data_IF_638126766106
#
_entry.id   IF_638126766106
#
_cell.length_a   1.000
_cell.length_b   1.000
_cell.length_c   1.000
_cell.angle_alpha   90.00
_cell.angle_beta   90.00
_cell.angle_gamma   90.00
#
_symmetry.space_group_name_H-M   'P 1'
#
loop_
_entity.id
_entity.type
_entity.pdbx_description
1 polymer ?
#
# COMPACT_ATOMS: atom_id res chain seq x y z
N UNK A 1 7.06 -47.80 -14.99
CA UNK A 1 7.27 -46.46 -14.72
C UNK A 1 6.70 -45.79 -13.46
N UNK A 2 7.28 -46.28 -12.65
CA UNK A 2 5.85 -45.62 -11.21
C UNK A 2 6.44 -43.96 -11.40
N UNK A 3 5.20 -43.26 -10.74
CA UNK A 3 4.95 -41.83 -10.62
C UNK A 3 5.65 -41.73 -8.69
N UNK A 4 7.12 -40.59 -9.06
CA UNK A 4 7.32 -40.70 -7.86
C UNK A 4 6.04 -39.67 -7.02
N UNK A 5 6.28 -40.03 -5.95
CA UNK A 5 4.93 -39.38 -4.63
C UNK A 5 5.15 -38.16 -5.07
N UNK A 6 4.47 -36.92 -4.67
CA UNK A 6 4.64 -35.43 -4.72
C UNK A 6 5.41 -34.92 -3.39
N UNK A 7 5.18 -35.85 -2.16
CA UNK A 7 5.73 -35.76 -1.18
C UNK A 7 7.40 -35.61 -0.96
N UNK A 8 7.78 -36.68 -1.27
CA UNK A 8 9.39 -37.14 -1.44
C UNK A 8 9.42 -35.99 -2.47
N UNK A 9 9.10 -35.73 -3.89
CA UNK A 9 9.74 -34.39 -4.68
C UNK A 9 9.25 -32.97 -4.24
N UNK A 10 9.02 -32.80 -3.05
CA UNK A 10 8.92 -31.58 -2.18
C UNK A 10 10.21 -31.95 -0.96
N UNK A 11 10.44 -33.03 -0.66
CA UNK A 11 11.76 -33.01 0.48
C UNK A 11 13.13 -33.41 -0.43
N UNK A 12 12.68 -33.73 -1.37
CA UNK A 12 14.32 -33.71 -2.48
C UNK A 12 14.48 -32.40 -2.93
N UNK A 13 13.31 -31.25 -2.94
CA UNK A 13 13.76 -29.66 -3.31
C UNK A 13 14.25 -29.28 -2.11
N UNK A 14 13.77 -29.38 -0.83
CA UNK A 14 13.77 -28.45 0.06
C UNK A 14 15.23 -28.88 0.57
N UNK A 15 15.52 -30.21 0.67
CA UNK A 15 17.27 -30.36 0.94
C UNK A 15 18.13 -30.12 -0.33
N UNK A 16 17.77 -29.91 -1.51
CA UNK A 16 19.00 -29.14 -2.17
C UNK A 16 18.88 -27.83 -2.21
N UNK A 17 17.51 -27.13 -1.68
CA UNK A 17 17.62 -25.90 -1.60
C UNK A 17 18.76 -25.34 -0.11
N UNK A 18 18.46 -26.45 0.83
CA UNK A 18 19.39 -26.20 2.06
C UNK A 18 20.96 -26.03 1.54
N UNK A 19 21.60 -27.74 1.14
CA UNK A 19 22.25 -28.15 0.47
C UNK A 19 23.29 -27.01 -0.42
N UNK A 20 22.23 -26.62 -1.29
CA UNK A 20 23.20 -25.82 -2.37
C UNK A 20 23.01 -23.59 -1.96
N UNK A 21 21.94 -23.37 -0.85
CA UNK A 21 21.45 -22.28 -0.01
C UNK A 21 20.24 -21.70 -1.22
N UNK A 22 20.29 -20.54 -1.01
CA UNK A 22 19.60 -19.92 -2.03
C UNK A 22 19.52 -19.78 -3.40
N UNK A 23 19.30 -20.66 -4.27
CA UNK A 23 19.58 -20.62 -5.46
C UNK A 23 19.86 -19.17 -6.42
N UNK A 24 19.01 -18.47 -6.14
CA UNK A 24 18.75 -16.62 -6.44
C UNK A 24 20.47 -15.97 -6.51
N UNK A 25 20.98 -16.47 -4.95
CA UNK A 25 22.15 -16.06 -4.98
C UNK A 25 23.79 -16.76 -5.53
N UNK A 26 23.24 -18.10 -5.59
CA UNK A 26 24.40 -18.46 -6.83
C UNK A 26 24.19 -18.16 -8.11
N UNK A 27 22.93 -18.23 -8.31
CA UNK A 27 22.90 -17.81 -10.23
C UNK A 27 23.01 -15.60 -10.26
N UNK A 28 23.03 -15.34 -9.41
CA UNK A 28 23.50 -13.75 -9.66
C UNK A 28 24.25 -13.68 -10.59
N UNK A 29 24.17 -12.49 -10.86
CA UNK A 29 25.03 -12.21 -11.83
C UNK A 29 26.55 -11.36 -11.16
N UNK A 30 26.24 -11.43 -9.68
CA UNK A 30 27.12 -10.49 -9.16
C UNK A 30 28.20 -11.52 -8.87
N UNK A 31 28.01 -12.91 -8.49
CA UNK A 31 29.09 -14.11 -8.31
C UNK A 31 29.70 -13.89 -9.61
N UNK A 32 29.35 -13.59 -10.63
CA UNK A 32 30.84 -13.67 -11.92
C UNK A 32 31.33 -12.12 -11.93
N UNK A 33 31.31 -11.16 -10.79
CA UNK A 33 32.48 -9.85 -10.82
C UNK A 33 32.90 -10.17 -9.50
N UNK A 34 32.99 -11.27 -8.68
CA UNK A 34 34.04 -11.77 -8.10
C UNK A 34 35.35 -12.17 -8.39
N UNK A 35 36.33 -11.52 -8.03
CA UNK A 35 37.89 -11.75 -8.94
C UNK A 35 38.12 -13.64 -8.39
N UNK A 36 38.48 -13.67 -9.31
CA UNK A 36 39.03 -15.76 -9.06
C UNK A 36 40.42 -15.43 -8.38
N UNK A 37 40.01 -14.91 -7.39
CA UNK A 37 41.68 -14.96 -6.17
C UNK A 37 40.92 -15.67 -5.30
N UNK A 38 41.91 -16.94 -4.93
CA UNK A 38 41.86 -17.95 -4.10
C UNK A 38 42.05 -17.17 -3.12
N UNK A 39 41.38 -17.08 -1.18
CA UNK A 39 41.76 -16.18 -0.29
C UNK A 39 42.36 -17.29 0.40
N UNK A 40 43.49 -17.72 0.05
CA UNK A 40 44.51 -18.59 0.91
C UNK A 40 45.88 -18.48 0.71
N UNK A 41 46.03 -16.64 0.80
CA UNK A 41 47.46 -16.88 1.14
C UNK A 41 47.39 -15.81 2.28
N UNK A 42 47.46 -16.13 3.55
CA UNK A 42 47.94 -15.41 4.84
C UNK A 42 49.45 -15.19 4.66
N UNK A 43 50.42 -14.28 4.50
CA UNK A 43 51.79 -13.77 4.59
C UNK A 43 52.13 -12.55 4.50
N UNK A 44 52.00 -11.25 5.10
CA UNK A 44 52.99 -10.72 4.64
C UNK A 44 54.24 -9.85 4.60
N UNK A 45 55.24 -10.52 4.10
CA UNK A 45 56.77 -10.00 4.16
C UNK A 45 56.67 -8.79 3.13
N UNK A 46 57.60 -7.85 3.41
CA UNK A 46 58.11 -6.77 3.21
C UNK A 46 59.09 -6.79 2.60
N UNK A 47 59.10 -6.33 0.66
CA UNK A 47 60.03 -5.89 0.29
C UNK A 47 59.84 -4.70 -0.62
N UNK A 48 60.77 -3.63 -1.30
CA UNK A 48 60.29 -2.25 -1.50
C UNK A 48 60.77 -2.63 -3.56
N UNK A 49 59.27 -2.04 -4.04
CA UNK A 49 60.05 -1.85 -5.47
C UNK A 49 58.95 -1.56 -6.28
N UNK A 50 58.51 -0.27 -5.73
CA UNK A 50 57.98 0.88 -6.10
C UNK A 50 58.20 1.41 -7.88
N UNK A 51 57.71 0.44 -8.63
CA UNK A 51 57.83 0.63 -10.21
C UNK A 51 56.22 1.19 -10.29
N UNK A 52 55.69 2.53 -10.13
CA UNK A 52 54.56 2.92 -11.24
C UNK A 52 54.23 2.23 -12.45
N UNK A 53 53.46 2.28 -12.11
CA UNK A 53 51.64 2.34 -13.02
C UNK A 53 51.11 2.31 -11.67
N UNK A 54 49.92 4.01 -11.91
CA UNK A 54 48.80 3.89 -11.44
C UNK A 54 47.50 2.80 -11.50
N UNK A 55 47.68 1.23 -10.52
CA UNK A 55 46.51 1.24 -10.62
C UNK A 55 46.45 0.91 -9.14
N UNK A 56 45.76 1.87 -8.04
CA UNK A 56 45.32 2.14 -7.64
C UNK A 56 44.43 0.85 -7.46
N UNK A 57 44.91 -0.43 -6.07
CA UNK A 57 43.81 -0.89 -5.64
C UNK A 57 42.67 -0.34 -5.08
N UNK A 58 41.78 -1.07 -6.23
CA UNK A 58 40.45 -0.51 -5.72
C UNK A 58 39.31 -1.77 -4.87
N UNK A 59 39.15 -1.90 -3.79
CA UNK A 59 37.88 -2.16 -3.13
C UNK A 59 37.24 -2.10 -3.46
N UNK A 60 36.33 -2.94 -4.19
CA UNK A 60 34.98 -2.88 -4.67
C UNK A 60 34.55 -2.38 -5.86
N UNK A 61 34.67 -2.59 -7.02
CA UNK A 61 34.67 -2.42 -8.07
C UNK A 61 32.86 -2.01 -7.96
N UNK A 62 32.58 -0.81 -8.20
CA UNK A 62 31.32 -0.17 -8.73
C UNK A 62 30.85 -0.72 -9.95
N UNK A 63 29.59 -1.44 -10.45
CA UNK A 63 29.29 -1.70 -11.83
C UNK A 63 29.56 -0.50 -12.99
N UNK A 64 29.75 0.72 -12.48
CA UNK A 64 30.12 1.88 -13.24
C UNK A 64 31.19 1.96 -13.69
N UNK A 65 32.39 1.38 -12.13
CA UNK A 65 33.59 2.22 -12.89
C UNK A 65 33.78 0.49 -13.31
N UNK A 66 32.89 0.03 -13.79
CA UNK A 66 33.52 -1.74 -14.62
C UNK A 66 33.26 -1.30 -16.10
N UNK A 67 32.46 -0.26 -16.47
CA UNK A 67 32.13 -0.11 -18.07
C UNK A 67 32.62 1.12 -18.35
N UNK A 68 33.16 2.03 -17.53
CA UNK A 68 34.43 2.81 -17.96
C UNK A 68 35.72 2.34 -18.41
N UNK A 69 36.08 1.41 -17.43
CA UNK A 69 37.52 0.49 -17.39
C UNK A 69 37.26 -0.31 -18.65
N UNK A 70 36.56 -1.07 -18.81
CA UNK A 70 35.78 -1.93 -20.33
C UNK A 70 36.12 -0.77 -21.32
N UNK A 71 35.48 0.38 -21.25
CA UNK A 71 35.54 1.56 -22.61
C UNK A 71 37.35 2.02 -22.32
N UNK A 72 37.97 1.88 -21.53
CA UNK A 72 39.50 2.24 -21.81
C UNK A 72 40.04 1.51 -22.13
N UNK A 73 39.97 -0.06 -22.01
CA UNK A 73 40.65 -0.68 -22.65
C UNK A 73 40.52 -1.70 -23.94
N UNK A 74 38.67 -1.01 -24.28
CA UNK A 74 38.96 -1.26 -25.59
C UNK A 74 39.31 -0.18 -26.54
N UNK A 75 39.53 1.22 -25.87
CA UNK A 75 40.75 2.41 -26.62
C UNK A 75 41.78 1.52 -27.14
N UNK A 76 42.50 1.59 -25.28
CA UNK A 76 43.51 1.02 -25.20
C UNK A 76 44.42 -0.01 -26.58
N UNK A 77 43.34 -0.86 -26.41
CA UNK A 77 43.83 -2.12 -27.22
C UNK A 77 43.26 -2.07 -29.07
N UNK A 78 42.21 -1.05 -29.20
CA UNK A 78 42.31 -0.72 -30.48
C UNK A 78 43.15 0.17 -31.34
N UNK A 79 44.13 1.07 -30.16
CA UNK A 79 45.08 1.77 -30.65
C UNK A 79 46.58 0.88 -30.27
N UNK A 80 46.71 -0.04 -29.98
CA UNK A 80 47.78 -0.76 -29.80
C UNK A 80 47.82 -1.49 -31.20
N UNK A 81 46.54 -2.27 -31.31
CA UNK A 81 46.06 -2.78 -32.35
C UNK A 81 46.63 -2.36 -33.73
N UNK A 82 46.42 -0.68 -33.46
CA UNK A 82 46.63 0.06 -35.04
C UNK A 82 48.19 0.31 -34.89
N UNK A 83 48.83 0.45 -34.25
CA UNK A 83 49.97 0.76 -33.56
C UNK A 83 50.92 -0.60 -33.88
N UNK A 84 50.36 -1.31 -33.84
CA UNK A 84 51.07 -2.85 -33.76
C UNK A 84 51.09 -3.15 -35.42
N UNK A 85 49.68 -3.13 -36.12
CA UNK A 85 49.38 -3.55 -37.69
C UNK A 85 50.46 -2.51 -38.42
N UNK A 86 50.30 -1.27 -38.15
CA UNK A 86 50.92 -0.05 -38.75
C UNK A 86 52.55 -0.37 -38.41
N UNK A 87 53.20 -1.28 -37.36
CA UNK A 87 54.89 -0.84 -37.43
C UNK A 87 55.01 -2.62 -38.10
N UNK A 88 54.43 -3.52 -37.91
CA UNK A 88 54.18 -4.60 -38.97
C UNK A 88 54.55 -4.51 -40.56
N UNK A 89 53.66 -3.36 -40.69
CA UNK A 89 53.55 -3.29 -42.09
C UNK A 89 54.41 -2.30 -42.22
N UNK A 90 55.13 -1.33 -42.12
CA UNK A 90 56.31 -0.65 -42.20
C UNK A 90 57.49 -1.34 -42.43
N UNK A 91 57.98 -2.57 -41.54
CA UNK A 91 59.18 -3.35 -40.95
C UNK A 91 58.80 -4.25 -42.39
N UNK A 92 57.75 -5.09 -42.35
CA UNK A 92 57.56 -5.75 -43.51
C UNK A 92 58.02 -5.37 -45.26
N UNK A 93 57.71 -3.77 -44.80
CA UNK A 93 57.39 -2.71 -46.69
C UNK A 93 59.14 -2.88 -46.50
N UNK A 94 59.90 -2.39 -45.56
CA UNK A 94 61.33 -1.60 -45.35
C UNK A 94 61.95 -3.73 -45.62
N UNK A 95 61.70 -4.31 -45.15
CA UNK A 95 62.49 -5.45 -45.42
C UNK A 95 62.21 -5.97 -46.50
N UNK A 96 60.94 -5.67 -47.19
CA UNK A 96 60.90 -6.27 -48.57
C UNK A 96 61.35 -5.54 -49.66
N UNK A 97 61.43 -4.48 -49.47
CA UNK A 97 62.53 -3.32 -49.89
C UNK A 97 64.09 -3.76 -50.04
N UNK A 98 64.64 -3.57 -48.52
CA UNK A 98 65.74 -4.05 -48.46
C UNK A 98 66.21 -5.37 -48.43
N UNK A 99 65.88 -6.05 -48.44
CA UNK A 99 66.23 -7.84 -48.16
C UNK A 99 66.77 -8.17 -49.70
N UNK A 100 67.63 -9.09 -49.28
CA UNK A 100 68.36 -9.71 -51.09
C UNK A 100 68.86 -11.16 -50.56
N UNK A 101 67.36 -11.52 -52.11
CA UNK A 101 66.73 -10.91 -52.90
C UNK A 101 65.65 -10.33 -52.33
N UNK A 102 65.18 -8.89 -53.50
CA UNK A 102 63.95 -8.02 -53.26
C UNK A 102 62.70 -8.71 -53.60
N UNK A 103 61.77 -8.43 -52.33
CA UNK A 103 60.84 -9.45 -52.68
C UNK A 103 59.65 -8.60 -53.56
N UNK A 104 59.77 -8.72 -54.67
CA UNK A 104 58.42 -8.48 -55.88
C UNK A 104 57.86 -9.27 -56.18
N UNK A 105 56.33 -8.99 -55.03
CA UNK A 105 55.36 -10.05 -55.29
C UNK A 105 54.90 -10.09 -56.97
N UNK A 106 55.00 -11.04 -57.75
CA UNK A 106 54.43 -10.94 -59.05
C UNK A 106 52.95 -11.26 -59.35
N UNK A 107 52.49 -10.43 -60.46
CA UNK A 107 51.08 -10.56 -60.60
C UNK A 107 50.64 -11.61 -60.37
N UNK A 108 50.95 -12.97 -61.02
CA UNK A 108 50.45 -14.20 -60.30
C UNK A 108 50.31 -14.99 -58.93
N UNK A 109 50.75 -14.24 -58.29
CA UNK A 109 51.04 -14.56 -56.71
C UNK A 109 50.11 -13.87 -56.08
N UNK A 110 50.12 -12.72 -56.90
CA UNK A 110 48.42 -11.26 -56.28
C UNK A 110 47.30 -12.29 -56.73
N UNK A 111 47.33 -12.73 -58.04
CA UNK A 111 45.42 -13.30 -58.75
C UNK A 111 44.96 -14.49 -57.66
N UNK A 112 46.54 -15.37 -57.04
CA UNK A 112 46.39 -16.42 -56.38
C UNK A 112 45.94 -15.92 -54.51
N UNK A 113 46.72 -15.22 -54.22
CA UNK A 113 46.19 -14.36 -52.84
C UNK A 113 44.90 -13.59 -52.75
N UNK A 114 44.56 -13.09 -54.10
CA UNK A 114 43.37 -12.99 -54.29
C UNK A 114 41.78 -13.59 -54.31
N UNK A 115 42.27 -15.24 -54.59
CA UNK A 115 41.54 -16.37 -55.06
C UNK A 115 41.29 -16.44 -53.32
N UNK A 116 42.48 -16.67 -52.87
CA UNK A 116 42.61 -17.15 -51.55
C UNK A 116 41.57 -16.54 -50.47
N UNK A 117 41.93 -14.90 -50.44
CA UNK A 117 41.08 -13.83 -49.78
C UNK A 117 40.07 -14.23 -50.53
N UNK A 118 39.65 -14.14 -50.85
CA UNK A 118 37.84 -14.25 -51.62
C UNK A 118 37.22 -15.64 -51.00
N UNK A 119 37.89 -16.90 -51.22
CA UNK A 119 37.44 -17.82 -50.20
C UNK A 119 37.27 -17.60 -49.23
N UNK A 120 38.14 -17.28 -48.82
CA UNK A 120 38.21 -16.94 -46.56
C UNK A 120 37.49 -16.03 -46.15
N UNK A 121 36.99 -14.77 -47.16
CA UNK A 121 35.92 -13.95 -47.20
C UNK A 121 34.75 -14.18 -47.30
N UNK A 122 34.21 -15.37 -48.03
CA UNK A 122 33.08 -15.92 -48.45
C UNK A 122 32.77 -17.08 -47.25
N UNK A 123 33.84 -17.42 -46.54
CA UNK A 123 33.57 -18.24 -45.51
C UNK A 123 33.59 -18.06 -44.01
N UNK A 124 33.92 -16.64 -44.20
CA UNK A 124 33.63 -15.85 -42.55
C UNK A 124 32.54 -14.98 -43.13
N UNK A 125 31.73 -14.99 -43.96
CA UNK A 125 30.43 -14.37 -44.21
C UNK A 125 29.47 -15.32 -43.89
N UNK A 126 29.58 -16.35 -44.49
CA UNK A 126 28.82 -17.66 -44.24
C UNK A 126 28.85 -17.89 -42.58
N UNK A 127 30.07 -18.01 -41.88
CA UNK A 127 29.61 -17.79 -40.49
C UNK A 127 29.71 -16.95 -39.73
N UNK A 128 29.76 -15.72 -39.98
CA UNK A 128 29.06 -14.65 -39.60
C UNK A 128 27.61 -14.71 -39.69
N UNK A 129 26.43 -15.11 -40.96
CA UNK A 129 25.65 -15.40 -41.01
C UNK A 129 25.15 -16.46 -39.51
N UNK A 130 25.42 -17.76 -39.82
CA UNK A 130 25.29 -18.56 -39.10
C UNK A 130 25.65 -17.91 -37.44
N UNK A 131 26.09 -17.42 -37.40
CA UNK A 131 26.14 -16.90 -35.83
C UNK A 131 24.97 -16.02 -35.83
N UNK A 132 24.72 -15.11 -36.70
CA UNK A 132 23.64 -14.19 -36.75
C UNK A 132 22.32 -15.41 -36.39
N UNK A 133 21.98 -15.64 -36.92
CA UNK A 133 20.87 -16.70 -36.82
C UNK A 133 20.77 -17.84 -35.57
N UNK A 134 22.00 -18.11 -34.66
CA UNK A 134 21.86 -19.01 -33.99
C UNK A 134 21.45 -17.57 -32.34
N UNK A 135 22.81 -16.58 -32.73
CA UNK A 135 22.19 -15.50 -32.09
C UNK A 135 20.68 -14.81 -31.59
N UNK A 136 19.79 -15.18 -33.31
CA UNK A 136 18.17 -14.43 -32.97
C UNK A 136 17.62 -16.19 -32.54
N UNK A 137 18.25 -17.41 -32.27
CA UNK A 137 17.06 -18.77 -31.89
C UNK A 137 17.51 -18.63 -30.84
N UNK A 138 18.87 -18.09 -30.12
CA UNK A 138 19.21 -17.81 -28.83
C UNK A 138 18.12 -16.87 -27.54
N UNK A 139 17.72 -15.71 -28.52
CA UNK A 139 17.34 -14.75 -27.96
C UNK A 139 15.36 -15.00 -27.90
N UNK A 140 15.09 -15.77 -29.09
CA UNK A 140 13.57 -16.55 -29.09
C UNK A 140 13.53 -17.27 -28.00
N UNK A 141 14.43 -18.56 -27.83
CA UNK A 141 14.77 -19.68 -26.63
C UNK A 141 14.72 -18.71 -25.09
N UNK A 142 15.77 -17.97 -24.86
CA UNK A 142 15.80 -16.35 -23.87
C UNK A 142 14.14 -16.11 -23.45
N UNK A 143 13.55 -15.74 -24.19
CA UNK A 143 12.32 -15.12 -24.54
C UNK A 143 11.18 -16.20 -24.29
N UNK A 144 11.88 -16.97 -24.59
CA UNK A 144 10.24 -18.05 -24.19
C UNK A 144 10.03 -18.16 -22.97
N UNK A 145 12.16 -19.11 -22.66
CA UNK A 145 11.93 -19.46 -21.71
C UNK A 145 11.76 -18.55 -20.54
N UNK A 146 12.08 -16.89 -20.16
CA UNK A 146 11.35 -16.16 -19.39
C UNK A 146 10.29 -15.94 -18.95
N UNK A 147 9.67 -16.33 -20.46
CA UNK A 147 7.83 -15.79 -20.38
C UNK A 147 7.15 -17.45 -19.38
N UNK A 148 7.93 -18.97 -19.65
CA UNK A 148 7.21 -20.43 -18.95
C UNK A 148 7.91 -19.61 -17.32
N UNK A 149 8.93 -19.24 -17.05
CA UNK A 149 9.61 -18.96 -15.71
C UNK A 149 8.72 -17.94 -15.21
N UNK A 150 8.18 -17.22 -15.21
CA UNK A 150 7.19 -16.26 -14.89
C UNK A 150 5.80 -17.12 -14.44
N UNK A 151 5.34 -17.60 -15.36
CA UNK A 151 4.10 -18.39 -15.74
C UNK A 151 4.60 -19.73 -13.85
N UNK A 152 5.15 -20.08 -14.34
CA UNK A 152 5.33 -21.05 -13.63
C UNK A 152 5.64 -20.29 -12.06
N UNK A 153 6.18 -19.46 -11.89
CA UNK A 153 6.09 -18.74 -11.03
C UNK A 153 4.38 -17.55 -10.22
N UNK A 154 4.16 -17.90 -10.72
CA UNK A 154 2.73 -17.17 -10.63
C UNK A 154 1.80 -18.15 -10.07
N UNK A 155 1.71 -19.39 -11.30
CA UNK A 155 1.13 -20.50 -10.41
C UNK A 155 1.71 -21.16 -8.94
N UNK A 156 3.15 -21.09 -9.03
CA UNK A 156 3.60 -21.76 -7.89
C UNK A 156 3.24 -20.35 -6.37
N UNK A 157 3.14 -18.61 -6.86
CA UNK A 157 1.91 -17.94 -5.77
C UNK A 157 0.60 -18.77 -5.24
N UNK A 158 0.13 -18.86 -6.44
CA UNK A 158 -1.39 -19.15 -6.39
C UNK A 158 -1.44 -20.95 -5.26
N UNK A 159 -0.02 -21.58 -5.60
CA UNK A 159 -0.24 -22.90 -5.00
C UNK A 159 -0.26 -22.43 -3.47
N UNK A 160 0.77 -21.60 -3.20
CA UNK A 160 1.00 -21.28 -1.66
C UNK A 160 -0.20 -20.59 -1.27
N UNK A 161 -0.66 -19.87 -1.75
CA UNK A 161 -2.67 -19.42 -1.08
C UNK A 161 -3.33 -20.29 -0.92
N UNK A 162 -3.30 -21.44 -2.26
CA UNK A 162 -4.55 -22.84 -2.29
C UNK A 162 -4.81 -22.64 -0.84
N UNK A 163 -4.17 -23.23 -0.14
CA UNK A 163 -4.39 -24.50 1.39
C UNK A 163 -4.73 -23.72 2.27
N UNK A 164 -4.42 -22.03 2.52
CA UNK A 164 -5.05 -21.74 3.61
C UNK A 164 -6.72 -20.80 3.16
N UNK A 165 -6.99 -20.66 1.34
CA UNK A 165 -8.15 -20.79 1.30
C UNK A 165 -8.85 -22.03 1.27
N UNK A 166 -8.39 -23.12 1.25
CA UNK A 166 -8.79 -24.70 1.56
C UNK A 166 -9.05 -24.65 2.91
N UNK A 167 -8.80 -24.55 4.29
CA UNK A 167 -8.85 -24.08 5.63
C UNK A 167 -9.81 -23.41 5.61
N UNK A 168 -10.15 -22.08 5.33
CA UNK A 168 -10.62 -20.97 5.03
C UNK A 168 -11.97 -21.84 4.86
N UNK A 169 -12.42 -22.01 3.57
CA UNK A 169 -13.67 -22.64 2.83
C UNK A 169 -13.79 -23.84 4.11
N UNK A 170 -13.07 -24.64 4.49
CA UNK A 170 -13.43 -26.24 5.13
C UNK A 170 -14.12 -25.27 6.99
N UNK A 171 -13.57 -24.36 7.36
CA UNK A 171 -13.71 -23.84 8.51
C UNK A 171 -15.30 -23.29 7.75
N UNK A 172 -15.32 -22.21 7.31
CA UNK A 172 -16.69 -21.88 6.89
C UNK A 172 -17.95 -23.28 6.56
N UNK A 173 -17.38 -24.09 5.73
CA UNK A 173 -18.38 -24.89 5.53
C UNK A 173 -18.70 -25.46 7.18
N UNK A 174 -17.37 -25.54 8.27
CA UNK A 174 -18.04 -26.63 9.72
C UNK A 174 -18.75 -25.78 10.48
N UNK A 175 -18.50 -24.28 10.12
CA UNK A 175 -19.32 -23.21 10.89
C UNK A 175 -21.28 -23.39 10.29
N UNK A 176 -21.11 -23.13 8.91
CA UNK A 176 -22.42 -23.19 8.00
C UNK A 176 -22.90 -24.47 8.57
N UNK A 177 -22.28 -25.78 9.06
CA UNK A 177 -23.02 -27.14 8.80
C UNK A 177 -23.15 -27.44 10.65
N UNK A 178 -22.53 -26.52 11.56
CA UNK A 178 -22.55 -26.27 12.99
C UNK A 178 -23.96 -25.37 13.34
N UNK A 179 -24.10 -24.14 12.47
CA UNK A 179 -25.22 -23.04 12.73
C UNK A 179 -26.53 -24.22 12.02
N UNK A 180 -26.36 -24.54 11.42
CA UNK A 180 -27.73 -25.81 10.76
C UNK A 180 -28.36 -26.66 11.59
N UNK A 181 -27.20 -27.28 12.30
CA UNK A 181 -27.46 -28.35 13.24
C UNK A 181 -27.77 -27.73 14.48
N UNK A 182 -27.38 -26.50 14.97
CA UNK A 182 -28.17 -25.79 16.02
C UNK A 182 -29.16 -25.53 15.76
N UNK A 183 -29.97 -24.61 14.24
CA UNK A 183 -30.86 -24.43 13.74
C UNK A 183 -31.66 -25.54 13.99
N UNK A 184 -31.50 -27.11 13.05
CA UNK A 184 -32.38 -28.08 13.10
C UNK A 184 -33.06 -28.34 14.58
N UNK A 185 -32.09 -28.29 15.98
CA UNK A 185 -32.96 -27.90 17.66
C UNK A 185 -33.62 -26.79 17.95
N UNK A 186 -33.22 -25.78 16.95
CA UNK A 186 -33.57 -24.40 18.05
C UNK A 186 -34.45 -23.51 17.33
N UNK A 187 -33.89 -23.52 15.43
CA UNK A 187 -34.64 -22.90 14.47
C UNK A 187 -35.90 -23.07 14.28
N UNK A 188 -37.40 -23.22 14.94
CA UNK A 188 -38.32 -21.96 14.15
C UNK A 188 -38.77 -22.88 13.67
N UNK A 189 -40.14 -23.67 13.76
CA UNK A 189 -40.64 -24.70 13.33
C UNK A 189 -41.75 -23.66 11.87
N UNK A 190 -41.42 -22.32 12.02
CA UNK A 190 -42.22 -21.43 11.11
C UNK A 190 -41.14 -21.45 9.46
N UNK A 191 -40.14 -21.72 9.50
CA UNK A 191 -38.67 -21.85 8.43
C UNK A 191 -38.94 -23.38 7.87
N UNK A 192 -39.62 -24.48 8.72
CA UNK A 192 -39.83 -25.70 7.65
C UNK A 192 -41.56 -25.70 7.80
N UNK A 193 -42.25 -25.02 7.21
CA UNK A 193 -43.63 -24.83 7.26
C UNK A 193 -43.77 -25.58 5.73
N UNK A 194 -44.92 -26.37 5.59
CA UNK A 194 -45.40 -26.54 3.82
C UNK A 194 -45.59 -25.06 3.61
N UNK A 195 -45.46 -25.41 2.68
CA UNK A 195 -46.14 -24.25 1.22
C UNK A 195 -47.26 -23.47 1.63
N UNK A 196 -48.21 -23.72 1.70
CA UNK A 196 -49.82 -23.37 2.49
C UNK A 196 -49.62 -22.83 3.94
N UNK A 197 -49.06 -23.75 4.82
CA UNK A 197 -48.47 -22.60 6.18
C UNK A 197 -47.68 -21.96 6.12
N UNK A 198 -46.84 -21.25 5.18
CA UNK A 198 -46.36 -20.23 4.89
C UNK A 198 -47.03 -18.90 4.36
N UNK A 199 -47.52 -19.15 3.31
CA UNK A 199 -48.61 -18.44 2.51
C UNK A 199 -49.43 -17.61 3.81
N UNK A 200 -50.01 -18.59 4.92
CA UNK A 200 -51.19 -17.97 5.77
C UNK A 200 -50.43 -17.38 6.95
N UNK A 201 -49.03 -17.93 7.27
CA UNK A 201 -48.23 -16.91 8.00
C UNK A 201 -48.17 -15.84 7.24
N UNK A 202 -47.05 -15.59 6.60
CA UNK A 202 -47.17 -14.15 5.61
C UNK A 202 -48.56 -13.75 5.51
N UNK A 203 -49.11 -13.97 5.00
CA UNK A 203 -51.13 -13.00 5.15
C UNK A 203 -50.98 -12.66 6.63
N UNK A 204 -51.00 -13.45 7.85
CA UNK A 204 -51.15 -13.15 9.23
C UNK A 204 -49.97 -11.74 9.72
N UNK A 205 -48.99 -11.88 9.28
CA UNK A 205 -48.23 -10.58 9.20
C UNK A 205 -48.25 -9.73 8.43
N UNK A 206 -48.42 -9.90 6.91
CA UNK A 206 -49.01 -8.51 6.18
C UNK A 206 -50.28 -7.56 7.22
N UNK A 207 -51.16 -8.73 7.84
CA UNK A 207 -52.20 -7.92 8.31
C UNK A 207 -51.58 -7.24 9.83
N UNK A 208 -50.88 -7.64 10.40
CA UNK A 208 -50.18 -7.33 11.58
C UNK A 208 -49.59 -5.92 11.23
N UNK A 209 -48.59 -5.98 10.12
CA UNK A 209 -47.74 -4.66 9.70
C UNK A 209 -48.72 -3.82 9.12
N UNK A 210 -49.88 -3.95 8.42
CA UNK A 210 -51.13 -2.97 7.84
C UNK A 210 -51.78 -2.94 9.32
N UNK A 211 -52.30 -3.07 10.28
CA UNK A 211 -52.14 -2.64 11.46
C UNK A 211 -51.24 -2.05 12.28
N UNK A 212 -50.05 -2.24 12.58
CA UNK A 212 -49.16 -1.10 13.05
C UNK A 212 -48.91 -0.16 12.00
N UNK A 213 -48.94 0.05 10.79
CA UNK A 213 -49.05 0.98 9.62
C UNK A 213 -50.13 1.93 10.43
N UNK A 214 -51.42 1.54 10.69
CA UNK A 214 -52.35 2.16 10.83
C UNK A 214 -52.43 2.90 12.21
N UNK A 215 -51.99 2.16 12.86
CA UNK A 215 -51.33 3.25 14.35
C UNK A 215 -50.38 3.64 14.60
N UNK A 216 -49.37 3.74 13.14
CA UNK A 216 -48.07 4.61 13.45
C UNK A 216 -48.93 6.01 12.85
N UNK A 217 -49.30 5.75 11.43
CA UNK A 217 -50.22 7.02 10.89
C UNK A 217 -51.31 7.54 11.96
N UNK A 218 -51.98 7.02 12.79
CA UNK A 218 -52.90 7.71 13.87
C UNK A 218 -52.28 8.53 15.38
N UNK A 219 -51.25 8.09 15.22
CA UNK A 219 -50.13 8.43 16.46
C UNK A 219 -49.81 9.70 15.72
N UNK A 220 -49.04 9.48 14.77
CA UNK A 220 -48.70 10.90 13.57
C UNK A 220 -49.36 11.32 13.49
N UNK A 221 -50.98 11.41 13.33
CA UNK A 221 -52.07 12.58 12.88
C UNK A 221 -52.27 13.48 14.78
N UNK A 222 -52.18 12.29 15.67
CA UNK A 222 -52.34 13.21 16.79
C UNK A 222 -51.19 14.18 17.41
N UNK A 223 -49.94 13.29 17.26
CA UNK A 223 -48.53 13.98 17.84
C UNK A 223 -48.71 15.70 17.45
N UNK A 224 -48.74 16.50 16.10
CA UNK A 224 -49.04 17.64 16.07
C UNK A 224 -49.38 18.34 16.94
N UNK A 225 -50.87 17.90 17.20
CA UNK A 225 -52.26 18.56 18.21
C UNK A 225 -51.19 18.06 19.90
N UNK A 226 -51.28 17.00 19.86
CA UNK A 226 -50.68 17.46 21.58
C UNK A 226 -48.99 17.92 22.03
N UNK A 227 -48.22 18.09 20.59
CA UNK A 227 -47.36 18.93 21.00
C UNK A 227 -47.49 20.31 21.15
N UNK A 228 -48.57 20.88 20.47
CA UNK A 228 -49.21 22.37 20.55
C UNK A 228 -49.95 21.94 21.89
N UNK A 229 -50.56 21.43 22.25
CA UNK A 229 -51.49 21.58 23.41
C UNK A 229 -50.37 21.52 24.69
N UNK A 230 -48.82 21.12 24.56
CA UNK A 230 -48.11 20.60 25.73
C UNK A 230 -47.72 22.13 25.43
N UNK A 231 -47.15 22.68 24.60
CA UNK A 231 -46.63 23.68 24.18
C UNK A 231 -47.39 25.27 24.73
N UNK A 232 -48.56 24.93 24.63
CA UNK A 232 -49.56 25.66 25.56
C UNK A 232 -49.17 25.90 26.60
N UNK A 233 -49.65 24.63 27.05
CA UNK A 233 -49.03 24.34 28.97
C UNK A 233 -47.82 25.17 29.30
N UNK A 234 -46.93 24.84 28.54
CA UNK A 234 -45.50 25.37 28.61
C UNK A 234 -45.41 26.92 28.63
N UNK A 235 -46.44 27.13 27.78
CA UNK A 235 -45.96 29.01 27.91
C UNK A 235 -46.94 29.12 29.09
N UNK A 236 -48.32 29.20 29.77
CA UNK A 236 -49.20 29.13 30.78
C UNK A 236 -48.30 28.90 31.82
N UNK A 237 -47.74 27.96 31.76
CA UNK A 237 -47.09 27.95 33.31
C UNK A 237 -45.91 28.81 33.60
N UNK A 238 -45.27 29.03 32.23
CA UNK A 238 -44.12 30.15 32.16
C UNK A 238 -45.03 31.59 32.63
N UNK A 239 -45.86 32.00 32.13
CA UNK A 239 -46.54 32.96 32.81
C UNK A 239 -46.88 33.22 34.83
N UNK A 240 -47.43 31.87 34.58
CA UNK A 240 -47.57 32.01 36.14
C UNK A 240 -46.25 31.64 36.97
N UNK A 241 -45.46 30.96 36.89
CA UNK A 241 -43.91 31.34 37.13
C UNK A 241 -43.55 32.57 37.57
N UNK A 242 -43.64 33.51 36.33
CA UNK A 242 -43.31 34.82 36.24
C UNK A 242 -44.08 35.45 37.29
N UNK A 243 -45.58 35.95 37.23
CA UNK A 243 -46.51 36.16 38.42
C UNK A 243 -45.99 35.27 39.92
N UNK A 244 -45.38 33.79 39.92
CA UNK A 244 -45.26 33.94 41.31
C UNK A 244 -43.92 34.56 41.85
N UNK A 245 -42.89 34.57 40.61
CA UNK A 245 -41.62 35.14 40.99
C UNK A 245 -42.26 36.89 41.50
N UNK A 246 -42.82 37.16 40.56
CA UNK A 246 -42.90 38.65 40.65
C UNK A 246 -43.93 38.84 42.46
N UNK A 247 -44.67 38.34 42.59
CA UNK A 247 -45.24 38.07 44.08
C UNK A 247 -44.50 38.03 45.10
N UNK A 248 -43.53 37.11 45.06
CA UNK A 248 -42.36 36.46 45.82
C UNK A 248 -41.54 38.10 45.99
N UNK A 249 -42.04 38.45 45.17
CA UNK A 249 -40.74 39.82 44.81
C UNK A 249 -41.25 41.05 45.72
N UNK A 250 -42.45 41.24 45.57
CA UNK A 250 -43.19 42.11 46.58
C UNK A 250 -43.83 41.80 47.49
N UNK A 251 -44.10 40.43 48.04
CA UNK A 251 -43.67 40.20 49.52
C UNK A 251 -42.61 39.97 50.35
N UNK A 252 -41.71 39.63 49.32
CA UNK A 252 -40.29 39.96 50.11
C UNK A 252 -39.96 41.52 50.64
N UNK A 253 -40.29 42.44 49.45
CA UNK A 253 -40.05 44.28 49.35
C UNK A 253 -40.85 44.10 50.87
N UNK A 254 -42.13 44.45 50.48
CA UNK A 254 -43.21 44.45 51.87
C UNK A 254 -43.04 44.11 53.16
N UNK A 255 -42.22 42.78 53.13
CA UNK A 255 -41.29 42.65 54.40
C UNK A 255 -40.45 43.11 54.72
N UNK A 256 -39.77 43.77 54.15
CA UNK A 256 -38.31 44.15 54.14
C UNK A 256 -38.71 45.63 54.44
N UNK A 257 -39.33 46.37 53.71
CA UNK A 257 -40.41 47.75 54.31
C UNK A 257 -40.51 47.65 55.83
N UNK A 258 -41.51 46.82 55.77
CA UNK A 258 -41.56 46.36 57.54
C UNK A 258 -40.69 46.56 58.18
N UNK A 259 -39.41 45.78 57.91
CA UNK A 259 -38.54 45.41 59.10
C UNK A 259 -37.59 46.32 58.90
N UNK A 260 -37.23 47.62 57.70
CA UNK A 260 -37.07 48.77 57.99
C UNK A 260 -37.12 49.74 58.74
N UNK A 261 -38.71 50.06 58.53
CA UNK A 261 -39.04 50.60 59.49
C UNK A 261 -39.87 51.52 58.66
N UNK A 262 -39.80 51.78 57.31
CA UNK A 262 -40.22 52.91 56.68
C UNK A 262 -41.45 52.31 56.85
N UNK A 263 -42.34 53.44 57.65
CA UNK A 263 -44.03 53.70 57.21
C UNK A 263 -44.50 53.38 55.76
N UNK A 264 -45.39 52.75 55.82
CA UNK A 264 -46.21 52.98 54.70
C UNK A 264 -46.48 54.31 54.29
N UNK A 265 -46.02 54.72 53.24
CA UNK A 265 -46.23 56.04 53.19
C UNK A 265 -47.99 56.65 52.81
N UNK A 266 -48.83 56.01 53.29
CA UNK A 266 -50.09 55.56 54.13
C UNK A 266 -49.95 56.52 54.89
N UNK A 267 -49.68 56.08 56.06
CA UNK A 267 -49.27 56.52 57.72
C UNK A 267 -48.57 57.43 57.75
N UNK A 268 -47.75 57.80 56.94
CA UNK A 268 -46.81 59.17 56.47
C UNK A 268 -47.98 60.32 56.29
N UNK A 269 -48.44 60.09 54.93
CA UNK A 269 -49.28 60.92 54.58
C UNK A 269 -50.86 60.67 55.59
N UNK A 270 -51.07 59.89 56.26
CA UNK A 270 -51.99 60.25 57.20
C UNK A 270 -51.57 61.22 58.57
N UNK A 271 -50.60 60.96 59.05
CA UNK A 271 -49.97 61.41 60.13
C UNK A 271 -49.79 62.83 59.84
N UNK A 272 -49.24 63.36 57.78
CA UNK A 272 -49.42 64.47 57.55
C UNK A 272 -50.89 65.33 57.26
N UNK A 273 -51.63 64.55 57.16
CA UNK A 273 -53.09 64.79 57.29
C UNK A 273 -53.61 65.57 58.36
N UNK A 274 -53.29 64.06 59.43
CA UNK A 274 -53.13 64.95 60.61
C UNK A 274 -52.48 65.68 61.12
N UNK A 275 -51.71 66.10 61.47
CA UNK A 275 -50.73 67.31 61.28
C UNK A 275 -50.94 68.90 60.64
N UNK A 276 -51.20 68.93 59.84
CA UNK A 276 -52.10 69.59 58.65
C UNK A 276 -53.74 70.15 58.75
N UNK A 277 -54.83 68.83 59.65
CA UNK A 277 -55.50 69.06 60.32
C UNK A 277 -55.23 70.00 61.59
N UNK A 278 -54.67 69.21 62.30
CA UNK A 278 -54.39 70.13 64.02
C UNK A 278 -53.78 71.56 63.64
N UNK A 279 -52.46 71.50 62.76
CA UNK A 279 -52.35 73.10 62.31
C UNK A 279 -53.24 74.47 61.83
N UNK A 280 -54.19 73.46 61.34
CA UNK A 280 -55.45 74.10 60.75
C UNK A 280 -57.08 74.35 62.15
N UNK A 281 -56.59 73.44 62.57
CA UNK A 281 -57.50 73.78 63.90
C UNK A 281 -57.06 74.55 64.82
N UNK A 282 -55.59 74.37 65.09
CA UNK A 282 -55.03 75.65 65.95
C UNK A 282 -54.66 76.87 65.30
N UNK A 283 -54.85 77.22 64.05
CA UNK A 283 -54.90 78.64 63.21
C UNK A 283 -56.67 79.06 63.09
N UNK A 284 -57.02 78.15 63.14
CA UNK A 284 -59.12 78.55 63.29
C UNK A 284 -59.12 78.69 64.46
N UNK A 285 -58.87 78.11 65.56
CA UNK A 285 -59.43 78.33 66.95
C UNK A 285 -60.62 77.69 67.22
N UNK A 286 -60.54 76.10 66.91
CA UNK A 286 -61.61 75.72 67.33
C UNK A 286 -61.28 74.38 67.68
N UNK A 287 -61.40 74.52 69.38
CA UNK A 287 -61.36 73.10 70.01
C UNK A 287 -62.74 72.02 69.48
N UNK A 288 -61.89 71.10 69.54
CA UNK A 288 -62.83 69.67 69.47
C UNK A 288 -62.08 68.27 69.06
#
# INVERSE_FOLDING_TARGET
>A
METPDPAQIRQQLQQLEEDHGDLKTQLSIIRISEPIFSPDAENPGPSPSKRNSDVSALDNPSPASLVADLAHYKELFSKLRFSYVEQVTKEKFLRAIVGDPPLVVGHNENVELEGQLAEVKAELKARKEEVRMMIEDMEKTARDLASRYKNVQLQMTQLQTLPESIENLESTIATLRAKQSSDTHASSSSQNLPLPATLSLLAEREAELAALNRQLAAVQNTLPRKTREAEAMERELSILERRKTDAIYQAKEAQRKKQEGESDGLEEAGRWYRSAEEALKNLVGVEG
#
